data_IF_348128045187
#
_entry.id   IF_348128045187
#
_cell.length_a   1.000
_cell.length_b   1.000
_cell.length_c   1.000
_cell.angle_alpha   90.00
_cell.angle_beta   90.00
_cell.angle_gamma   90.00
#
_symmetry.space_group_name_H-M   'P 1'
#
loop_
_entity.id
_entity.type
_entity.pdbx_description
1 polymer ?
#
# COMPACT_ATOMS: atom_id res chain seq x y z
N UNK A 1 8.63 5.14 -28.08
CA UNK A 1 7.63 6.12 -27.83
C UNK A 1 8.10 7.49 -27.34
N UNK A 2 6.90 8.53 -28.06
CA UNK A 2 7.26 9.87 -27.92
C UNK A 2 6.90 10.58 -27.21
N UNK A 3 5.26 10.26 -26.83
CA UNK A 3 4.19 10.93 -25.28
C UNK A 3 4.19 9.57 -24.23
N UNK A 4 4.16 9.96 -22.71
CA UNK A 4 3.38 9.30 -22.07
C UNK A 4 3.06 9.72 -21.40
N UNK A 5 2.03 9.16 -21.10
CA UNK A 5 1.44 9.85 -19.52
C UNK A 5 1.27 9.08 -18.25
N UNK A 6 1.20 9.85 -17.22
CA UNK A 6 1.35 9.56 -15.66
C UNK A 6 0.14 9.03 -14.91
N UNK A 7 -0.41 8.79 -14.33
CA UNK A 7 -1.36 8.89 -13.29
C UNK A 7 -1.73 8.18 -12.04
N UNK A 8 -2.21 8.78 -10.80
CA UNK A 8 -2.20 8.30 -9.58
C UNK A 8 -3.95 8.30 -9.22
N UNK A 9 -4.01 6.69 -8.69
CA UNK A 9 -5.45 6.24 -8.37
C UNK A 9 -5.82 5.07 -7.34
N UNK A 10 -6.91 5.63 -6.89
CA UNK A 10 -7.30 4.93 -5.48
C UNK A 10 -7.28 5.47 -4.04
N UNK A 11 -6.23 5.21 -3.27
CA UNK A 11 -6.11 5.45 -1.80
C UNK A 11 -4.61 6.42 -2.30
N UNK A 12 -4.54 7.74 -1.41
CA UNK A 12 -3.42 8.06 -1.85
C UNK A 12 -2.34 7.25 -1.01
N UNK A 13 -0.57 7.64 -1.05
CA UNK A 13 0.27 7.29 -0.41
C UNK A 13 1.56 8.00 -0.36
N UNK A 14 2.04 8.06 0.09
CA UNK A 14 3.42 9.01 1.06
C UNK A 14 4.70 8.14 0.00
N UNK A 15 4.75 9.35 -0.95
CA UNK A 15 5.81 8.72 -2.39
C UNK A 15 5.08 8.54 -3.58
N UNK A 16 3.97 8.65 -3.76
CA UNK A 16 3.51 8.62 -5.07
C UNK A 16 4.10 10.02 -5.22
N UNK A 17 4.13 11.60 -5.08
CA UNK A 17 4.78 12.69 -5.69
C UNK A 17 6.19 11.89 -6.08
N UNK A 18 6.59 11.39 -5.22
CA UNK A 18 8.52 10.93 -5.71
C UNK A 18 8.29 10.00 -6.96
N UNK A 19 7.20 9.21 -6.83
CA UNK A 19 7.20 8.27 -8.04
C UNK A 19 6.74 8.96 -9.20
N UNK A 20 5.89 10.02 -9.07
CA UNK A 20 5.52 10.93 -10.61
C UNK A 20 6.59 11.88 -11.46
N UNK A 21 7.44 12.30 -9.64
CA UNK A 21 8.58 13.13 -10.47
C UNK A 21 9.70 12.01 -10.74
N UNK A 22 10.01 11.14 -10.53
CA UNK A 22 10.93 10.12 -11.36
C UNK A 22 10.64 10.07 -12.78
N UNK A 23 8.73 9.72 -12.97
CA UNK A 23 8.58 9.56 -14.23
C UNK A 23 9.30 10.65 -15.27
N UNK A 24 8.72 12.02 -14.51
CA UNK A 24 8.34 13.01 -15.40
C UNK A 24 10.18 13.27 -15.87
N UNK A 25 11.11 13.60 -14.68
CA UNK A 25 12.64 13.61 -14.90
C UNK A 25 13.34 12.84 -15.74
N UNK A 26 13.16 11.01 -15.58
CA UNK A 26 13.51 10.43 -16.70
C UNK A 26 12.58 10.57 -17.71
N UNK A 27 11.53 11.00 -18.17
CA UNK A 27 10.77 10.96 -19.45
C UNK A 27 11.53 11.51 -20.31
N UNK A 28 11.81 13.31 -19.90
CA UNK A 28 12.42 14.23 -20.27
C UNK A 28 13.93 14.04 -20.99
N UNK A 29 14.51 13.23 -19.58
CA UNK A 29 15.78 12.59 -19.80
C UNK A 29 16.30 12.10 -21.05
N UNK A 30 14.82 11.52 -21.31
CA UNK A 30 15.51 10.10 -22.29
C UNK A 30 14.52 11.07 -24.05
N UNK A 31 13.83 12.48 -23.85
CA UNK A 31 13.76 13.38 -24.85
C UNK A 31 11.87 12.79 -25.17
N UNK A 32 11.21 12.26 -24.47
CA UNK A 32 9.79 11.82 -24.24
C UNK A 32 8.75 12.92 -23.44
N UNK A 33 7.86 13.36 -24.04
CA UNK A 33 6.79 14.03 -23.55
C UNK A 33 5.96 13.53 -22.77
N UNK A 34 5.92 14.17 -21.64
CA UNK A 34 4.93 13.44 -20.82
C UNK A 34 4.13 14.46 -19.99
N UNK A 35 2.64 13.55 -20.30
CA UNK A 35 1.46 14.68 -19.76
C UNK A 35 1.02 13.88 -18.24
N UNK A 36 0.91 14.46 -17.15
CA UNK A 36 -0.14 14.28 -15.72
C UNK A 36 -1.64 14.76 -16.18
N UNK A 37 -2.16 13.40 -15.57
CA UNK A 37 -3.82 12.80 -15.63
C UNK A 37 -3.99 13.31 -14.58
N UNK A 38 -5.13 14.32 -13.76
CA UNK A 38 -5.06 14.56 -13.01
C UNK A 38 -6.78 13.50 -12.43
N UNK A 39 -7.23 13.35 -10.94
CA UNK A 39 -8.11 12.52 -10.63
C UNK A 39 -8.43 11.01 -11.27
N UNK A 40 -6.88 10.53 -11.36
CA UNK A 40 -6.44 8.70 -12.10
C UNK A 40 -7.59 8.74 -13.52
N UNK A 41 -8.35 7.80 -13.43
CA UNK A 41 -8.88 7.24 -14.70
C UNK A 41 -10.89 8.24 -14.66
N UNK A 42 -10.92 8.95 -13.92
CA UNK A 42 -11.92 10.02 -13.87
C UNK A 42 -11.42 10.80 -14.76
N UNK A 43 -10.36 11.68 -14.30
CA UNK A 43 -9.73 12.60 -15.27
C UNK A 43 -9.02 12.51 -16.73
N UNK A 44 -8.74 10.73 -16.97
CA UNK A 44 -8.27 10.24 -18.35
C UNK A 44 -9.42 10.43 -19.07
N UNK A 45 -11.02 9.83 -18.66
CA UNK A 45 -11.97 9.68 -19.29
C UNK A 45 -12.35 10.95 -19.63
N UNK A 46 -12.75 12.26 -18.70
CA UNK A 46 -12.80 13.66 -19.13
C UNK A 46 -12.30 14.48 -19.82
N UNK A 47 -10.82 13.97 -20.23
CA UNK A 47 -9.68 14.49 -20.54
C UNK A 47 -8.86 15.60 -19.84
N UNK A 48 -8.88 15.39 -18.57
CA UNK A 48 -8.23 16.41 -18.05
C UNK A 48 -6.55 16.08 -17.79
N UNK A 49 -5.90 16.19 -18.76
CA UNK A 49 -4.75 16.05 -19.27
C UNK A 49 -3.82 16.76 -19.52
N UNK A 50 -3.07 16.97 -19.44
CA UNK A 50 -1.92 18.37 -19.32
C UNK A 50 -0.36 17.99 -19.00
N UNK A 51 0.36 19.02 -20.26
CA UNK A 51 1.65 18.39 -20.24
C UNK A 51 2.33 19.04 -19.05
N UNK A 52 3.59 17.91 -18.11
CA UNK A 52 4.40 18.04 -17.42
C UNK A 52 5.65 18.71 -17.52
N UNK A 53 6.98 19.43 -16.75
CA UNK A 53 8.24 19.52 -17.08
C UNK A 53 8.80 19.54 -15.66
N UNK A 54 10.03 19.39 -15.98
CA UNK A 54 10.81 19.43 -15.09
C UNK A 54 10.55 20.45 -13.19
N UNK A 55 9.71 21.46 -14.25
CA UNK A 55 9.73 22.55 -12.81
C UNK A 55 8.43 22.18 -12.08
N UNK A 56 7.52 20.99 -12.84
CA UNK A 56 5.81 20.93 -12.22
C UNK A 56 6.35 19.60 -11.16
N UNK A 57 7.86 19.21 -11.09
CA UNK A 57 8.21 18.16 -10.14
C UNK A 57 9.09 18.73 -9.09
N UNK A 58 8.70 20.07 -9.50
CA UNK A 58 9.59 20.73 -8.23
C UNK A 58 9.54 20.75 -6.81
N UNK A 59 10.75 20.61 -6.03
CA UNK A 59 10.42 20.21 -4.36
C UNK A 59 9.41 18.97 -4.36
N UNK A 60 8.77 18.22 -4.92
CA UNK A 60 7.88 17.48 -4.73
C UNK A 60 8.14 15.88 -4.09
N UNK A 61 9.54 16.02 -4.35
CA UNK A 61 10.00 14.06 -3.82
C UNK A 61 9.48 14.32 -2.12
N UNK A 62 9.33 15.15 -1.27
CA UNK A 62 8.82 15.32 0.16
C UNK A 62 7.89 15.40 0.79
N UNK A 63 6.65 15.48 -0.72
CA UNK A 63 5.45 15.73 0.11
C UNK A 63 4.86 15.00 -0.07
N UNK A 64 3.95 13.97 1.21
CA UNK A 64 2.89 13.32 1.27
C UNK A 64 1.86 13.81 -0.26
N UNK A 65 0.59 12.50 0.01
CA UNK A 65 -0.16 12.75 -1.08
C UNK A 65 -0.02 12.90 -2.24
N UNK A 66 -0.60 12.98 -2.73
CA UNK A 66 -0.54 13.00 -4.94
C UNK A 66 -0.85 14.66 -5.24
N UNK A 67 -0.37 15.18 -6.45
CA UNK A 67 -0.55 16.34 -6.84
C UNK A 67 -1.15 16.54 -7.98
N UNK A 68 -1.32 14.86 -8.43
CA UNK A 68 -2.07 14.76 -9.83
C UNK A 68 -3.76 14.37 -9.50
N UNK A 69 -3.81 14.54 -8.15
CA UNK A 69 -4.97 14.20 -6.97
C UNK A 69 -5.47 12.75 -7.33
N UNK A 70 -6.53 11.80 -6.62
CA UNK A 70 -7.10 10.60 -7.00
C UNK A 70 -8.35 10.63 -6.65
N UNK A 71 -9.41 9.57 -7.43
CA UNK A 71 -10.14 9.83 -7.16
C UNK A 71 -11.13 7.68 -7.48
N UNK A 72 -11.81 7.53 -6.95
CA UNK A 72 -12.85 6.45 -7.37
C UNK A 72 -13.38 6.65 -8.33
N UNK A 73 -13.21 6.03 -9.52
CA UNK A 73 -14.13 5.62 -10.66
C UNK A 73 -14.37 4.76 -11.36
N UNK A 74 -15.37 3.97 -10.47
CA UNK A 74 -16.27 2.69 -10.89
C UNK A 74 -16.62 2.65 -12.18
N UNK A 75 -17.09 2.88 -12.75
CA UNK A 75 -17.07 3.01 -14.23
C UNK A 75 -16.30 2.57 -15.38
N UNK A 76 -15.01 2.75 -14.44
CA UNK A 76 -13.99 2.21 -15.70
C UNK A 76 -13.78 0.76 -15.26
N UNK A 77 -14.64 0.05 -14.77
CA UNK A 77 -14.95 -1.34 -14.87
C UNK A 77 -15.76 -1.83 -15.73
N UNK A 78 -16.04 -0.64 -16.21
CA UNK A 78 -16.95 -1.15 -17.82
C UNK A 78 -16.47 -0.80 -19.24
N UNK A 79 -16.57 -1.64 -20.24
CA UNK A 79 -15.56 -1.51 -21.18
C UNK A 79 -16.06 -0.28 -22.02
N UNK A 80 -16.88 0.46 -21.75
CA UNK A 80 -17.10 1.90 -22.39
C UNK A 80 -16.27 3.40 -21.61
N UNK A 81 -16.18 2.90 -20.59
CA UNK A 81 -15.47 3.83 -19.73
C UNK A 81 -13.77 3.64 -20.35
N UNK A 82 -13.79 2.41 -20.59
CA UNK A 82 -12.06 2.19 -20.92
C UNK A 82 -12.05 2.48 -22.40
N UNK A 83 -12.86 2.30 -23.43
CA UNK A 83 -12.21 3.04 -24.44
C UNK A 83 -12.43 4.09 -24.74
N UNK A 84 -13.31 5.22 -24.07
CA UNK A 84 -13.36 6.74 -23.71
C UNK A 84 -11.79 6.82 -23.23
N UNK A 85 -11.33 6.21 -22.19
CA UNK A 85 -10.03 6.61 -21.63
C UNK A 85 -9.23 6.51 -22.94
N UNK A 86 -9.10 5.65 -23.14
CA UNK A 86 -8.08 5.21 -24.87
C UNK A 86 -8.15 6.33 -25.53
N UNK A 87 -9.39 6.58 -25.66
CA UNK A 87 -9.74 7.43 -26.77
C UNK A 87 -9.22 8.85 -26.47
N UNK A 88 -9.59 9.05 -25.32
CA UNK A 88 -8.64 10.67 -24.87
C UNK A 88 -7.16 10.54 -24.98
N UNK A 89 -6.47 9.52 -24.22
CA UNK A 89 -5.34 8.99 -24.70
C UNK A 89 -4.69 9.66 -25.68
N UNK A 90 -5.46 8.91 -27.07
CA UNK A 90 -4.92 9.00 -28.53
C UNK A 90 -5.33 10.06 -28.80
N UNK A 91 -6.65 11.15 -28.70
CA UNK A 91 -6.61 12.63 -29.02
C UNK A 91 -5.21 13.59 -28.63
N UNK A 92 -4.52 13.31 -27.55
CA UNK A 92 -3.31 14.25 -26.62
C UNK A 92 -2.51 13.12 -27.79
N UNK A 93 -2.41 12.12 -28.23
CA UNK A 93 -1.02 11.27 -28.68
C UNK A 93 -0.25 10.38 -27.91
N UNK A 94 -0.60 9.90 -26.45
CA UNK A 94 -0.09 9.56 -25.83
C UNK A 94 -0.09 8.20 -26.22
N UNK A 95 1.13 7.18 -26.10
CA UNK A 95 1.03 6.35 -26.89
C UNK A 95 1.17 4.87 -25.39
N UNK A 96 1.73 5.75 -24.19
CA UNK A 96 1.34 4.47 -22.77
C UNK A 96 1.11 5.18 -21.48
N UNK A 97 0.97 4.42 -20.52
CA UNK A 97 0.64 5.59 -19.47
C UNK A 97 1.68 4.55 -18.11
N UNK A 98 1.95 5.21 -17.40
CA UNK A 98 2.41 4.80 -15.77
C UNK A 98 0.88 5.04 -15.03
N UNK A 99 0.56 4.11 -14.28
CA UNK A 99 -0.22 4.03 -13.42
C UNK A 99 0.15 3.83 -11.87
N UNK A 100 0.13 4.58 -11.04
CA UNK A 100 0.28 4.47 -9.95
C UNK A 100 -0.67 4.26 -9.17
N UNK A 101 -0.31 3.09 -7.87
CA UNK A 101 -1.74 3.16 -7.40
C UNK A 101 -1.92 1.98 -6.68
N UNK A 102 -2.90 1.08 -6.25
CA UNK A 102 -3.38 -0.36 -5.50
C UNK A 102 -3.72 -1.20 -6.29
N UNK A 103 -4.50 -2.32 -5.79
CA UNK A 103 -4.58 -2.72 -6.16
C UNK A 103 -5.99 -2.76 -7.77
N UNK A 104 -6.97 -1.68 -7.09
CA UNK A 104 -8.36 -1.24 -7.56
C UNK A 104 -7.28 -0.30 -9.55
N UNK A 105 -5.97 -0.03 -9.54
CA UNK A 105 -5.96 0.78 -9.94
C UNK A 105 -4.60 0.02 -10.97
N UNK A 106 -4.30 -1.34 -10.29
CA UNK A 106 -3.60 -2.10 -10.81
C UNK A 106 -4.80 -3.08 -12.18
N UNK A 107 -6.09 -3.29 -11.51
CA UNK A 107 -7.23 -3.50 -12.26
C UNK A 107 -8.00 -2.79 -13.57
N UNK A 108 -7.51 -1.22 -13.38
CA UNK A 108 -7.79 -0.54 -14.31
C UNK A 108 -6.00 -0.56 -15.74
N UNK A 109 -5.34 -0.85 -15.10
CA UNK A 109 -4.09 -0.74 -16.05
C UNK A 109 -4.13 -2.45 -17.00
N UNK A 110 -4.93 -3.22 -16.10
CA UNK A 110 -5.05 -4.38 -16.88
C UNK A 110 -5.80 -4.30 -17.61
N UNK A 111 -7.04 -3.53 -17.69
CA UNK A 111 -8.35 -3.40 -18.60
C UNK A 111 -7.47 -2.72 -19.87
N UNK A 112 -6.84 -1.45 -19.42
CA UNK A 112 -6.07 -0.92 -20.73
C UNK A 112 -5.12 -2.39 -21.50
N UNK A 113 -4.39 -2.69 -21.03
CA UNK A 113 -3.16 -3.71 -21.59
C UNK A 113 -4.35 -4.73 -22.33
N UNK A 114 -5.42 -5.29 -21.91
CA UNK A 114 -6.75 -6.14 -22.64
C UNK A 114 -6.85 -5.46 -23.90
N UNK A 115 -7.34 -4.04 -23.91
CA UNK A 115 -6.71 -3.74 -25.14
C UNK A 115 -6.12 -2.86 -26.04
N UNK A 116 -4.98 -3.72 -25.91
CA UNK A 116 -4.03 -3.08 -26.32
C UNK A 116 -3.14 -2.11 -26.56
N UNK A 117 -3.48 -1.52 -25.37
CA UNK A 117 -2.99 -0.02 -24.58
C UNK A 117 -1.68 0.03 -23.90
N UNK A 118 -0.61 0.61 -23.87
CA UNK A 118 0.67 0.36 -23.38
C UNK A 118 0.41 0.73 -21.90
N UNK A 119 0.24 -0.20 -20.50
CA UNK A 119 0.16 0.62 -18.99
C UNK A 119 1.18 0.00 -19.08
N UNK A 120 1.85 0.92 -17.43
CA UNK A 120 2.88 0.26 -16.59
C UNK A 120 2.84 0.46 -15.19
N UNK A 121 2.18 -0.47 -14.44
CA UNK A 121 2.17 -0.55 -13.01
C UNK A 121 3.21 0.12 -12.00
N UNK A 122 2.57 0.81 -11.18
CA UNK A 122 3.37 0.65 -9.95
C UNK A 122 2.76 1.02 -8.54
N UNK A 123 3.29 0.05 -7.52
CA UNK A 123 2.82 0.12 -6.64
C UNK A 123 2.72 1.02 -5.76
N UNK A 124 1.14 1.72 -5.61
CA UNK A 124 1.28 2.67 -4.94
C UNK A 124 0.33 2.51 -3.18
N UNK A 125 0.48 2.51 -2.30
CA UNK A 125 -0.29 2.10 -1.54
C UNK A 125 0.45 1.73 -0.28
N UNK A 126 -0.33 1.78 0.91
CA UNK A 126 0.23 1.96 2.37
C UNK A 126 0.25 0.35 2.63
N UNK A 127 -0.72 -0.45 2.03
CA UNK A 127 -1.62 -1.87 2.81
C UNK A 127 -0.78 -2.75 2.41
N UNK A 128 0.36 -2.75 1.53
CA UNK A 128 1.32 -4.12 1.41
C UNK A 128 0.93 -4.96 0.41
N UNK A 129 -0.11 -4.86 0.06
CA UNK A 129 -0.77 -6.37 -0.51
C UNK A 129 -0.97 -6.11 -2.17
N UNK A 130 -0.37 -5.84 -2.51
CA UNK A 130 -0.14 -5.99 -4.22
C UNK A 130 1.14 -6.97 -4.27
N UNK A 131 0.18 -8.20 -5.46
CA UNK A 131 0.77 -9.03 -5.27
C UNK A 131 2.61 -9.03 -6.87
N UNK A 132 3.85 -9.31 -6.41
CA UNK A 132 4.83 -9.58 -7.11
C UNK A 132 5.69 -8.27 -7.00
N UNK A 133 5.42 -7.86 -5.45
CA UNK A 133 6.35 -6.32 -4.82
C UNK A 133 6.51 -7.17 -3.28
N UNK A 134 7.61 -7.23 -2.90
CA UNK A 134 8.24 -7.27 -1.18
C UNK A 134 7.41 -5.85 -0.58
N UNK A 135 7.57 -4.94 -1.11
CA UNK A 135 7.36 -3.55 -0.75
C UNK A 135 6.64 -2.63 -1.41
N UNK A 136 5.44 -1.66 -1.23
CA UNK A 136 4.81 -0.81 -1.72
C UNK A 136 5.18 0.64 -1.40
N UNK A 137 5.07 1.75 -2.32
CA UNK A 137 5.54 3.01 -2.57
C UNK A 137 4.31 3.79 -1.13
N UNK A 138 4.66 4.12 0.32
CA UNK A 138 4.36 4.75 1.46
C UNK A 138 3.98 3.64 1.99
N UNK A 139 4.40 1.93 2.05
CA UNK A 139 4.40 1.25 3.48
C UNK A 139 5.29 1.67 4.49
N UNK A 140 6.76 1.91 4.16
CA UNK A 140 7.25 2.16 4.79
C UNK A 140 7.30 3.62 5.88
N UNK A 141 6.65 4.36 5.10
CA UNK A 141 6.07 5.66 5.69
C UNK A 141 5.12 5.40 6.76
N UNK A 142 4.19 4.34 6.45
CA UNK A 142 3.13 4.23 7.01
C UNK A 142 3.36 3.84 8.18
N UNK A 143 4.05 2.71 8.16
CA UNK A 143 4.88 1.99 9.77
C UNK A 143 5.73 2.71 10.19
N UNK A 144 6.89 3.69 9.99
CA UNK A 144 6.95 4.54 10.82
C UNK A 144 5.80 5.33 11.54
N UNK A 145 5.29 5.73 11.04
CA UNK A 145 4.12 6.64 11.28
C UNK A 145 3.23 6.12 12.58
N UNK A 146 3.02 4.65 12.28
CA UNK A 146 2.64 3.55 13.33
C UNK A 146 3.65 3.69 14.48
N UNK A 147 5.27 3.51 14.31
CA UNK A 147 5.70 3.21 15.39
C UNK A 147 5.88 4.47 16.23
N UNK A 148 5.84 5.44 15.21
CA UNK A 148 6.08 6.81 16.08
C UNK A 148 4.63 7.45 17.60
N UNK A 149 3.65 6.87 16.80
CA UNK A 149 2.50 6.89 17.77
C UNK A 149 2.76 5.80 18.78
N UNK A 150 2.42 4.57 18.21
CA UNK A 150 2.40 3.50 19.51
C UNK A 150 4.23 4.00 20.71
N UNK A 151 5.33 4.80 20.38
CA UNK A 151 6.16 5.24 21.15
C UNK A 151 5.52 6.27 22.13
N UNK A 152 4.62 7.40 21.54
CA UNK A 152 3.69 8.30 22.62
C UNK A 152 2.60 7.51 23.38
N UNK A 153 2.31 6.42 22.67
CA UNK A 153 0.69 5.79 23.52
C UNK A 153 1.46 5.01 24.56
N UNK A 154 3.14 3.98 24.37
CA UNK A 154 3.47 3.57 25.37
C UNK A 154 4.12 4.18 26.65
N UNK A 155 4.39 5.54 26.53
CA UNK A 155 4.36 6.70 28.04
C UNK A 155 3.57 6.80 28.53
N UNK A 156 2.06 7.11 27.86
CA UNK A 156 1.10 7.40 28.17
C UNK A 156 0.44 5.69 29.09
N UNK A 157 0.78 4.62 28.54
CA UNK A 157 0.02 3.63 29.13
C UNK A 157 1.03 2.97 30.62
N UNK A 158 2.37 3.38 30.15
CA UNK A 158 3.18 2.91 31.27
C UNK A 158 3.16 3.89 32.35
N UNK A 159 3.01 4.91 32.34
CA UNK A 159 2.23 6.09 33.93
C UNK A 159 1.21 5.76 34.20
N UNK A 160 0.24 5.56 33.65
CA UNK A 160 -1.38 4.75 34.07
C UNK A 160 -1.74 3.19 34.52
N UNK A 161 -0.57 2.51 33.96
CA UNK A 161 -0.86 0.90 34.39
C UNK A 161 -1.72 0.18 33.56
N UNK A 162 -2.14 1.29 31.92
CA UNK A 162 -3.32 0.94 31.04
C UNK A 162 -2.60 -0.23 29.87
N UNK A 163 -3.75 -0.78 29.55
CA UNK A 163 -3.56 -2.18 28.51
C UNK A 163 -4.30 -1.08 27.30
N UNK A 164 -3.27 -1.05 25.98
CA UNK A 164 -4.10 -0.40 25.00
C UNK A 164 -4.56 -1.23 23.86
N UNK A 165 -5.34 -0.78 22.77
CA UNK A 165 -5.91 -1.53 21.82
C UNK A 165 -5.37 -0.73 21.03
N UNK A 166 -4.34 -0.91 19.23
CA UNK A 166 -4.14 0.12 18.86
C UNK A 166 -4.41 -0.20 17.53
N UNK A 167 -5.76 -0.05 16.82
CA UNK A 167 -6.01 0.12 15.50
C UNK A 167 -4.94 0.22 14.66
N UNK A 168 -4.82 -0.42 13.31
CA UNK A 168 -3.95 -0.04 12.50
C UNK A 168 -4.50 -0.46 11.43
N UNK A 169 -4.40 0.76 10.23
CA UNK A 169 -4.67 0.45 8.56
C UNK A 169 -4.03 -1.02 8.12
N UNK A 170 -4.81 -0.97 6.83
CA UNK A 170 -3.84 -2.15 6.21
C UNK A 170 -4.70 -3.19 5.49
N UNK A 171 -5.98 -2.78 5.24
CA UNK A 171 -7.31 -3.67 4.71
C UNK A 171 -7.23 -4.50 5.21
N UNK A 172 -7.26 -5.74 4.29
CA UNK A 172 -7.10 -7.07 4.68
C UNK A 172 -5.51 -7.47 5.08
N UNK A 173 -4.86 -6.90 4.61
CA UNK A 173 -3.34 -7.19 5.52
C UNK A 173 -2.93 -6.51 6.58
N UNK A 174 -1.98 -7.77 7.54
CA UNK A 174 -1.74 -7.53 8.39
C UNK A 174 0.00 -6.97 8.69
N UNK A 175 0.04 -6.46 7.20
CA UNK A 175 1.68 -5.98 7.94
C UNK A 175 2.19 -4.78 7.98
N UNK A 176 1.11 -4.00 8.22
CA UNK A 176 1.53 -2.57 8.98
C UNK A 176 1.52 -2.91 10.48
N UNK A 177 0.31 -3.55 10.58
CA UNK A 177 0.19 -4.32 12.35
C UNK A 177 1.54 -4.83 12.59
N UNK A 178 2.02 -5.82 11.72
CA UNK A 178 3.11 -6.72 11.87
C UNK A 178 4.81 -5.95 12.17
N UNK A 179 4.91 -5.42 11.27
CA UNK A 179 6.16 -4.91 10.79
C UNK A 179 6.20 -3.25 12.25
N UNK A 180 5.25 -2.91 12.05
CA UNK A 180 5.16 -1.43 13.33
C UNK A 180 4.85 -2.13 14.66
N UNK A 181 4.32 -2.89 15.37
CA UNK A 181 4.46 -3.85 16.37
C UNK A 181 5.57 -4.23 16.74
N UNK A 182 6.05 -4.84 15.78
CA UNK A 182 7.43 -5.35 16.13
C UNK A 182 8.38 -4.73 16.81
N UNK A 183 8.81 -3.38 15.67
CA UNK A 183 9.65 -2.48 15.63
C UNK A 183 9.39 -1.52 17.06
N UNK A 184 7.94 -1.45 17.41
CA UNK A 184 7.54 -0.96 18.83
C UNK A 184 7.75 -1.64 20.06
N UNK A 185 8.05 -3.26 19.82
CA UNK A 185 7.86 -4.05 20.97
C UNK A 185 6.44 -4.13 21.62
N UNK A 186 5.55 -4.11 20.63
CA UNK A 186 3.97 -4.63 21.07
C UNK A 186 3.76 -6.01 21.62
N UNK A 187 3.46 -6.18 22.91
CA UNK A 187 3.18 -7.48 23.56
C UNK A 187 2.18 -8.40 22.64
N UNK A 188 1.05 -7.93 21.95
CA UNK A 188 0.62 -8.43 20.63
C UNK A 188 0.03 -7.86 20.04
N UNK A 189 -0.40 -8.79 18.31
CA UNK A 189 -0.34 -8.29 17.70
C UNK A 189 -1.41 -9.54 16.91
N UNK A 190 -2.35 -8.59 16.68
CA UNK A 190 -3.60 -9.09 15.83
C UNK A 190 -3.91 -9.07 14.49
N UNK A 191 -3.80 -9.61 13.17
CA UNK A 191 -3.66 -9.87 12.21
C UNK A 191 -4.99 -10.79 11.30
N UNK A 192 -5.57 -10.58 10.43
CA UNK A 192 -6.58 -10.90 9.80
C UNK A 192 -6.20 -12.65 9.01
N UNK A 193 -4.53 -12.58 8.80
CA UNK A 193 -4.23 -14.00 8.29
C UNK A 193 -3.88 -14.75 9.41
N UNK A 194 -4.03 -14.70 10.76
CA UNK A 194 -3.66 -15.44 11.63
C UNK A 194 -4.50 -15.44 12.72
N UNK A 195 -5.69 -16.84 12.87
CA UNK A 195 -6.22 -16.65 14.15
C UNK A 195 -5.52 -16.88 15.61
N UNK A 196 -6.84 -16.14 16.45
CA UNK A 196 -6.07 -16.06 17.70
C UNK A 196 -7.49 -16.07 18.40
N UNK A 197 -6.98 -16.28 20.21
CA UNK A 197 -8.44 -16.81 21.02
C UNK A 197 -8.17 -15.48 22.23
N UNK A 198 -8.80 -14.93 22.09
CA UNK A 198 -9.20 -14.04 23.69
C UNK A 198 -8.96 -14.16 24.62
N UNK A 199 -9.20 -15.39 25.17
CA UNK A 199 -9.07 -16.02 26.55
C UNK A 199 -6.92 -15.89 26.17
N UNK A 200 -6.31 -16.09 25.16
CA UNK A 200 -5.01 -16.29 25.01
C UNK A 200 -4.53 -14.92 25.03
N UNK A 201 -5.09 -13.61 24.63
CA UNK A 201 -4.78 -12.33 24.99
C UNK A 201 -4.54 -11.95 26.37
N UNK A 202 -5.75 -12.24 26.88
CA UNK A 202 -6.18 -11.97 28.23
C UNK A 202 -5.14 -12.62 29.26
N UNK A 203 -4.39 -13.79 28.68
CA UNK A 203 -3.77 -14.70 29.91
C UNK A 203 -2.40 -14.14 29.08
N UNK A 204 -1.96 -13.67 28.33
CA UNK A 204 -0.32 -12.77 28.42
C UNK A 204 -0.69 -11.34 28.85
N UNK A 205 -1.78 -10.66 28.96
CA UNK A 205 -2.03 -9.44 29.80
C UNK A 205 -1.20 -10.07 31.40
N UNK A 206 -2.49 -11.11 31.78
CA UNK A 206 -2.01 -11.03 32.94
C UNK A 206 -1.05 -11.81 33.23
N UNK A 207 -0.05 -12.65 32.79
CA UNK A 207 0.99 -13.41 32.92
C UNK A 207 2.33 -11.91 32.95
N UNK A 208 1.71 -11.02 32.07
CA UNK A 208 3.03 -9.82 32.08
C UNK A 208 2.74 -8.70 33.53
N UNK A 209 1.63 -8.84 33.98
CA UNK A 209 1.21 -8.03 35.28
C UNK A 209 1.87 -9.12 36.51
N UNK A 210 1.86 -9.95 36.37
CA UNK A 210 2.21 -11.06 37.24
C UNK A 210 3.80 -10.98 37.26
N UNK A 211 4.16 -10.74 36.32
CA UNK A 211 5.99 -10.57 35.88
C UNK A 211 6.35 -9.27 36.13
N UNK A 212 5.45 -8.48 36.67
CA UNK A 212 5.87 -6.58 37.48
C UNK A 212 5.75 -6.37 35.86
N UNK A 213 5.09 -5.95 34.80
CA UNK A 213 4.52 -5.69 33.57
C UNK A 213 3.81 -4.56 34.16
N UNK A 214 3.48 -3.48 34.06
CA UNK A 214 2.97 -2.48 34.29
C UNK A 214 1.99 -1.27 32.97
N UNK A 215 2.17 -2.11 31.77
CA UNK A 215 1.36 -1.99 30.66
C UNK A 215 1.44 -2.86 29.74
N UNK A 216 0.18 -2.92 28.81
CA UNK A 216 0.30 -3.67 27.40
C UNK A 216 -0.25 -3.12 26.32
N UNK A 217 0.52 -3.01 25.39
CA UNK A 217 0.33 -2.71 24.09
C UNK A 217 -0.25 -3.87 23.24
N UNK A 218 -1.75 -3.89 22.53
CA UNK A 218 -1.96 -4.73 21.50
C UNK A 218 -1.76 -4.19 19.88
N UNK A 219 -1.42 -4.45 19.00
CA UNK A 219 -1.22 -3.60 17.92
C UNK A 219 -2.79 -4.24 17.25
N UNK A 220 -3.27 -3.88 16.70
CA UNK A 220 -4.69 -4.43 15.28
C UNK A 220 -4.84 -4.07 13.96
N UNK A 221 -4.95 -5.23 13.56
CA UNK A 221 -5.31 -4.91 12.23
C UNK A 221 -6.60 -4.16 11.73
N UNK A 222 -7.05 -3.54 11.16
CA UNK A 222 -8.65 -3.00 10.95
C UNK A 222 -8.75 -3.84 10.82
N UNK A 223 -8.40 -4.90 9.62
CA UNK A 223 -8.95 -5.79 8.52
C UNK A 223 -9.54 -7.13 9.65
N UNK A 224 -8.95 -7.24 11.10
CA UNK A 224 -9.92 -8.23 11.55
C UNK A 224 -10.99 -7.73 12.28
N UNK A 225 -10.94 -6.58 12.78
CA UNK A 225 -12.89 -5.95 13.77
C UNK A 225 -12.25 -4.60 13.98
N UNK A 226 -12.92 -3.98 14.38
CA UNK A 226 -12.55 -2.91 14.94
C UNK A 226 -11.97 -2.82 16.59
N UNK A 227 -11.43 -1.61 16.93
CA UNK A 227 -10.99 -1.63 18.06
C UNK A 227 -11.54 -1.76 19.50
N UNK A 228 -12.83 -1.15 19.17
CA UNK A 228 -14.07 -1.34 20.07
C UNK A 228 -14.73 -2.51 20.28
N UNK A 229 -14.74 -3.12 18.92
CA UNK A 229 -15.37 -4.31 19.14
C UNK A 229 -14.37 -5.81 19.85
N UNK A 230 -13.25 -5.20 19.91
CA UNK A 230 -11.94 -5.66 19.91
C UNK A 230 -12.07 -5.89 21.52
N UNK A 231 -12.31 -4.12 21.94
CA UNK A 231 -11.93 -4.45 23.60
C UNK A 231 -13.19 -4.38 24.26
N UNK A 232 -14.27 -4.95 23.34
CA UNK A 232 -15.81 -5.23 24.06
C UNK A 232 -15.44 -6.81 24.29
N UNK A 233 -14.97 -7.87 23.18
CA UNK A 233 -14.63 -8.64 23.08
C UNK A 233 -13.72 -9.72 24.48
N UNK A 234 -12.73 -8.70 24.34
CA UNK A 234 -11.74 -8.93 25.38
C UNK A 234 -11.70 -8.75 26.78
N UNK A 235 -13.48 -8.08 26.92
CA UNK A 235 -13.75 -7.88 28.04
C UNK A 235 -14.52 -9.15 28.66
N UNK A 236 -15.49 -9.07 27.51
CA UNK A 236 -16.27 -10.65 27.64
C UNK A 236 -15.35 -11.81 27.87
N UNK A 237 -14.13 -11.93 27.41
CA UNK A 237 -13.44 -12.97 27.77
C UNK A 237 -12.38 -12.91 28.95
N UNK A 238 -13.08 -11.83 29.93
CA UNK A 238 -12.54 -11.80 31.69
C UNK A 238 -11.07 -10.54 31.34
N UNK A 239 -10.96 -10.07 30.80
CA UNK A 239 -10.05 -8.69 31.14
C UNK A 239 -10.92 -8.15 31.77
N UNK A 240 -10.15 -7.62 33.42
CA UNK A 240 -11.26 -6.66 33.96
C UNK A 240 -10.38 -5.35 34.16
N UNK A 241 -8.99 -5.07 33.48
CA UNK A 241 -8.03 -3.86 33.91
C UNK A 241 -8.49 -2.79 33.01
N UNK A 242 -8.19 -1.84 33.30
CA UNK A 242 -8.04 -0.56 32.57
C UNK A 242 -7.54 -0.61 31.12
N UNK A 243 -8.68 -0.78 30.29
CA UNK A 243 -8.36 -0.69 28.24
C UNK A 243 -8.94 0.81 28.33
N UNK A 244 -8.25 0.74 26.95
CA UNK A 244 -8.28 2.56 26.09
C UNK A 244 -7.91 1.69 24.30
N UNK A 245 -8.52 2.31 23.83
CA UNK A 245 -8.74 1.76 22.39
C UNK A 245 -8.33 3.35 21.63
N UNK A 246 -7.37 3.18 20.68
CA UNK A 246 -6.79 4.39 19.81
C UNK A 246 -7.11 4.00 18.37
N UNK A 247 -7.63 4.23 17.35
CA UNK A 247 -7.67 4.35 15.98
C UNK A 247 -6.83 4.92 15.31
N UNK A 248 -6.00 4.91 14.82
CA UNK A 248 -4.86 6.02 14.17
C UNK A 248 -5.58 5.85 12.90
N UNK A 249 -6.36 5.31 12.04
CA UNK A 249 -6.80 6.10 11.20
C UNK A 249 -5.76 6.54 9.85
N UNK A 250 -6.42 7.80 8.80
CA UNK A 250 -5.64 8.18 8.11
C UNK A 250 -4.68 9.24 7.99
N UNK A 251 -3.81 9.54 9.28
CA UNK A 251 -2.90 9.76 9.60
C UNK A 251 -2.02 9.09 8.87
N UNK A 252 -2.01 7.16 8.85
CA UNK A 252 -0.86 7.04 8.40
C UNK A 252 -1.22 6.66 6.83
N UNK A 253 -2.10 7.34 5.75
CA UNK A 253 -2.03 7.89 4.58
C UNK A 253 -0.86 8.98 4.15
N UNK A 254 -0.71 9.84 5.47
CA UNK A 254 -0.30 11.67 5.34
C UNK A 254 1.03 11.28 5.84
N UNK A 255 1.72 12.45 5.87
CA UNK A 255 3.23 13.01 6.33
C UNK A 255 3.86 12.73 5.06
N UNK A 256 5.33 13.13 5.15
CA UNK A 256 6.50 13.13 4.22
C UNK A 256 7.73 11.70 4.18
N UNK A 257 6.94 11.50 2.70
CA UNK A 257 7.90 9.72 2.41
C UNK A 257 9.17 10.00 3.18
N UNK A 258 9.30 8.37 3.73
CA UNK A 258 10.80 8.11 4.44
C UNK A 258 11.76 7.77 3.25
N UNK A 259 12.91 8.02 3.50
CA UNK A 259 14.35 7.98 2.51
C UNK A 259 13.86 6.74 2.04
N UNK A 260 13.25 5.67 2.06
CA UNK A 260 13.10 4.40 1.52
C UNK A 260 11.79 4.64 0.56
N UNK A 261 11.08 5.11 1.16
CA UNK A 261 9.78 4.98 -0.06
C UNK A 261 10.56 6.31 -1.15
N UNK A 262 11.14 6.95 -0.93
CA UNK A 262 11.80 7.92 -1.67
C UNK A 262 12.41 7.75 -2.51
N UNK A 263 13.68 6.85 -2.22
CA UNK A 263 14.24 6.10 -3.07
C UNK A 263 13.29 4.76 -4.26
N UNK A 264 12.41 4.36 -3.46
CA UNK A 264 11.68 3.09 -4.15
C UNK A 264 10.95 3.49 -5.20
N UNK A 265 10.32 4.43 -4.75
CA UNK A 265 9.29 5.33 -5.82
C UNK A 265 10.08 5.93 -7.20
N UNK A 266 11.65 6.33 -7.06
CA UNK A 266 12.36 7.15 -7.49
C UNK A 266 13.05 5.28 -8.88
N UNK A 267 13.35 4.70 -7.85
CA UNK A 267 13.70 3.47 -8.95
C UNK A 267 12.56 2.94 -9.79
N UNK A 268 11.81 2.56 -9.02
CA UNK A 268 10.46 2.11 -9.91
C UNK A 268 9.96 3.10 -11.14
N UNK A 269 9.78 4.45 -11.01
CA UNK A 269 9.25 5.42 -11.81
C UNK A 269 10.34 5.22 -12.57
N UNK A 270 11.42 5.35 -12.79
CA UNK A 270 12.51 5.54 -14.02
C UNK A 270 12.43 3.87 -14.91
N UNK A 271 12.09 3.29 -13.98
CA UNK A 271 12.21 2.01 -14.53
C UNK A 271 10.83 1.82 -15.78
N UNK A 272 9.91 2.22 -15.04
CA UNK A 272 8.86 2.38 -15.94
C UNK A 272 8.67 3.35 -17.34
N UNK A 273 9.59 4.38 -17.21
CA UNK A 273 10.16 4.88 -18.26
C UNK A 273 10.56 4.35 -19.54
N UNK A 274 11.58 3.33 -18.94
CA UNK A 274 12.67 2.57 -19.65
C UNK A 274 11.46 1.76 -20.48
N UNK A 275 10.91 0.67 -19.98
CA UNK A 275 9.75 -0.22 -20.40
C UNK A 275 9.12 0.44 -21.00
N UNK A 276 8.40 1.46 -21.35
CA UNK A 276 8.05 2.28 -22.20
C UNK A 276 8.42 2.74 -23.44
N UNK A 277 9.53 3.15 -23.00
CA UNK A 277 10.62 3.76 -24.33
C UNK A 277 11.03 2.27 -25.18
N UNK A 278 11.07 1.55 -24.54
CA UNK A 278 11.32 0.17 -25.15
C UNK A 278 9.95 -0.32 -26.05
N UNK A 279 9.02 -0.01 -25.98
CA UNK A 279 7.74 -0.20 -26.31
C UNK A 279 7.36 -1.82 -25.56
N UNK A 280 7.83 -1.73 -24.59
CA UNK A 280 7.15 -2.63 -23.32
C UNK A 280 6.01 -2.13 -22.10
N UNK A 281 4.80 -2.53 -22.50
CA UNK A 281 3.82 -2.39 -21.56
C UNK A 281 3.21 -3.65 -21.29
N UNK A 282 1.45 -3.30 -20.32
CA UNK A 282 1.29 -4.56 -19.76
C UNK A 282 1.71 -5.52 -18.03
N UNK A 283 3.12 -4.17 -17.99
CA UNK A 283 3.85 -4.90 -16.61
C UNK A 283 3.66 -4.47 -15.73
N UNK A 284 3.66 -4.33 -14.44
CA UNK A 284 4.15 -3.90 -13.47
C UNK A 284 5.50 -3.77 -12.81
N UNK A 285 5.78 -2.72 -12.41
CA UNK A 285 7.42 -2.78 -11.91
C UNK A 285 7.22 -3.20 -10.17
N UNK A 286 7.84 -3.86 -9.49
CA UNK A 286 7.78 -4.21 -8.28
C UNK A 286 9.59 -4.39 -7.68
N UNK A 287 9.67 -4.80 -6.39
CA UNK A 287 11.11 -4.85 -5.54
C UNK A 287 10.87 -6.49 -4.88
N UNK A 288 11.93 -7.27 -5.68
CA UNK A 288 12.27 -8.55 -4.30
C UNK A 288 14.01 -8.35 -4.77
N UNK A 289 13.84 -9.33 -2.78
CA UNK A 289 15.01 -8.87 -2.78
C UNK A 289 15.93 -7.78 -2.57
N UNK A 290 15.23 -6.48 -2.87
CA UNK A 290 16.33 -5.10 -3.10
C UNK A 290 16.27 -4.97 -4.38
N UNK A 291 16.27 -5.88 -5.22
CA UNK A 291 15.99 -5.97 -6.80
C UNK A 291 14.61 -5.67 -7.35
N UNK A 292 14.89 -4.86 -8.36
CA UNK A 292 13.72 -4.48 -9.23
C UNK A 292 13.47 -5.65 -10.53
N UNK A 293 12.13 -5.89 -10.07
CA UNK A 293 11.19 -7.00 -11.09
C UNK A 293 10.41 -6.56 -11.85
N UNK A 294 10.25 -7.12 -13.29
CA UNK A 294 8.89 -7.13 -13.84
C UNK A 294 8.07 -8.09 -14.14
N UNK A 295 6.63 -7.77 -13.78
CA UNK A 295 5.81 -8.61 -13.78
C UNK A 295 4.73 -8.69 -14.72
N UNK A 296 4.19 -9.63 -15.38
CA UNK A 296 2.85 -8.96 -16.33
C UNK A 296 1.94 -8.97 -15.62
N UNK A 297 0.87 -7.63 -15.75
CA UNK A 297 -0.03 -7.91 -15.23
C UNK A 297 -1.16 -8.65 -15.41
N UNK A 298 -1.41 -9.09 -16.95
CA UNK A 298 -2.14 -9.84 -17.04
C UNK A 298 -1.39 -11.72 -17.94
N UNK A 299 -2.16 -12.31 -17.50
CA UNK A 299 -1.78 -14.12 -17.98
C UNK A 299 -1.89 -15.15 -16.89
N UNK A 300 -0.91 -16.15 -16.79
CA UNK A 300 -0.85 -17.07 -16.37
C UNK A 300 -0.16 -16.91 -15.10
N UNK A 301 -0.66 -17.73 -13.97
CA UNK A 301 0.37 -17.75 -12.82
C UNK A 301 1.64 -18.16 -12.87
N UNK A 302 2.20 -19.46 -13.84
CA UNK A 302 3.13 -19.62 -14.25
C UNK A 302 4.01 -18.94 -15.21
N UNK A 303 3.43 -17.91 -15.66
CA UNK A 303 4.30 -16.73 -16.22
C UNK A 303 4.45 -15.70 -15.76
N UNK A 304 3.93 -15.67 -14.24
CA UNK A 304 4.27 -14.95 -13.17
C UNK A 304 3.49 -13.51 -13.02
N UNK A 305 2.91 -13.72 -13.81
CA UNK A 305 1.30 -12.68 -14.25
C UNK A 305 0.74 -12.36 -13.08
N UNK A 306 0.55 -11.20 -12.42
CA UNK A 306 -0.25 -10.66 -10.92
C UNK A 306 -2.01 -11.24 -11.35
N UNK A 307 -2.39 -10.94 -12.50
CA UNK A 307 -3.57 -11.54 -12.80
C UNK A 307 -4.14 -12.71 -13.83
N UNK A 308 -5.03 -13.36 -13.28
CA UNK A 308 -5.50 -14.21 -15.15
C UNK A 308 -7.40 -14.41 -15.24
N UNK A 309 -7.36 -14.14 -15.78
CA UNK A 309 -9.21 -14.06 -16.49
C UNK A 309 -9.58 -15.65 -16.10
N UNK A 310 -10.68 -15.49 -15.65
CA UNK A 310 -11.76 -16.74 -14.84
C UNK A 310 -12.33 -17.44 -16.31
N UNK A 311 -12.62 -18.37 -16.71
CA UNK A 311 -13.80 -19.01 -17.23
C UNK A 311 -14.86 -18.46 -17.83
N UNK A 312 -15.33 -17.65 -16.59
CA UNK A 312 -16.51 -16.80 -16.31
C UNK A 312 -16.28 -15.38 -17.04
N UNK A 313 -14.78 -14.76 -17.27
CA UNK A 313 -14.71 -13.51 -17.71
C UNK A 313 -14.28 -12.76 -16.17
N UNK A 314 -14.46 -13.26 -15.03
CA UNK A 314 -13.89 -12.90 -13.84
C UNK A 314 -12.35 -12.74 -13.67
N UNK A 315 -11.92 -12.06 -12.81
CA UNK A 315 -10.55 -11.71 -12.47
C UNK A 315 -9.81 -12.39 -11.63
N UNK A 316 -8.79 -13.26 -11.67
CA UNK A 316 -8.02 -14.31 -10.04
C UNK A 316 -6.77 -13.35 -10.26
N UNK A 317 -6.78 -13.01 -8.63
CA UNK A 317 -5.38 -13.00 -8.35
C UNK A 317 -4.74 -13.54 -8.29
N UNK A 318 -3.13 -14.03 -9.12
CA UNK A 318 -2.28 -14.91 -9.01
C UNK A 318 -1.21 -14.90 -7.76
N UNK A 319 -0.90 -15.91 -7.12
CA UNK A 319 -0.32 -15.46 -5.48
C UNK A 319 -0.44 -14.59 -5.08
N UNK A 320 -2.05 -14.41 -4.45
CA UNK A 320 -2.27 -13.56 -3.30
C UNK A 320 -1.10 -13.45 -2.50
N UNK A 321 -0.50 -12.15 -1.67
CA UNK A 321 0.01 -11.69 -1.01
C UNK A 321 -0.61 -12.31 0.46
N UNK A 322 0.49 -12.73 1.16
CA UNK A 322 0.56 -13.32 2.71
C UNK A 322 1.15 -12.41 3.04
N UNK A 323 0.78 -11.81 4.09
CA UNK A 323 1.70 -11.10 5.26
C UNK A 323 3.03 -11.96 6.25
N UNK A 324 3.95 -11.59 6.22
CA UNK A 324 5.01 -12.23 6.77
C UNK A 324 4.56 -13.25 7.88
N UNK A 325 4.48 -14.27 8.04
CA UNK A 325 4.43 -15.11 8.60
C UNK A 325 5.28 -15.25 9.51
N UNK A 326 6.75 -15.37 8.96
CA UNK A 326 7.62 -15.43 9.89
C UNK A 326 7.60 -14.49 10.98
N UNK A 327 7.22 -12.92 10.79
CA UNK A 327 7.72 -11.62 11.59
C UNK A 327 6.58 -12.23 12.90
N UNK A 328 5.25 -12.77 12.18
CA UNK A 328 4.59 -12.88 13.30
C UNK A 328 5.32 -14.29 14.43
N UNK A 329 6.10 -15.00 14.19
CA UNK A 329 6.69 -15.93 14.51
C UNK A 329 7.64 -15.36 15.65
N UNK A 330 7.92 -14.59 14.99
CA UNK A 330 9.38 -13.82 15.76
C UNK A 330 8.79 -12.83 16.74
N UNK A 331 7.60 -12.34 16.47
CA UNK A 331 7.07 -11.75 17.57
C UNK A 331 6.32 -12.50 18.50
N UNK A 332 6.18 -13.45 18.35
CA UNK A 332 5.63 -14.85 19.64
C UNK A 332 6.99 -15.03 20.14
N UNK A 333 7.88 -15.08 19.73
CA UNK A 333 9.25 -15.62 20.61
C UNK A 333 9.36 -14.84 21.60
N UNK A 334 9.92 -13.61 20.54
CA UNK A 334 10.45 -12.16 21.47
C UNK A 334 9.71 -11.81 22.99
N UNK A 335 7.81 -12.21 22.72
CA UNK A 335 6.99 -11.89 23.72
C UNK A 335 6.61 -12.98 24.31
N UNK A 336 7.32 -14.07 24.06
CA UNK A 336 7.02 -15.26 24.73
C UNK A 336 6.90 -15.48 26.38
N UNK A 337 6.05 -14.83 26.67
CA UNK A 337 6.03 -15.16 28.24
C UNK A 337 5.78 -16.68 28.87
N UNK A 338 5.52 -17.66 27.76
CA UNK A 338 5.50 -18.87 27.86
C UNK A 338 7.00 -19.54 26.97
N UNK A 339 7.98 -19.00 27.88
CA UNK A 339 9.73 -19.72 27.89
C UNK A 339 9.05 -20.56 28.12
N UNK A 340 8.71 -21.97 28.79
CA UNK A 340 8.83 -23.29 29.69
C UNK A 340 7.64 -23.16 30.57
#
# INVERSE_FOLDING_TARGET
>A
MKRIAVLTSGGDAPGMNAAIRAVVRKAISEGIEVYGINHGYAGMVAGDIFPLTSASVGDKIGRGGTFLYSARYPEFTQVEGQLAGIEQLKKFGIEGVVVIGGDGSYHGAMRLTEHGFPAVGLPGTIDNDIVGTDFTIGFDTAVSTVVDALDKIRDTSSSHNRTFVVEVMGRNAGDIALNAGIAAGADDICIPEKEFKFENVVNNINKGYEKGKNHHIIVLAEGVMTGEEFATKLKEAGYKGDLRVSVLGHIQRGGSPTARDRVLASRMGARAVELLRDGIGGVAVGIRNEELVESPILGTAEEGALFSLTTEGGIKVNNPHKAGLELYRLNSALNNLNLN
#
